data_IF_545107765222
#
_entry.id   IF_545107765222
#
_cell.length_a   1.000
_cell.length_b   1.000
_cell.length_c   1.000
_cell.angle_alpha   90.00
_cell.angle_beta   90.00
_cell.angle_gamma   90.00
#
_symmetry.space_group_name_H-M   'P 1'
#
loop_
_entity.id
_entity.type
_entity.pdbx_description
1 polymer ?
#
# COMPACT_ATOMS: atom_id res chain seq x y z
N UNK A 1 35.77 -6.72 8.85
CA UNK A 1 35.13 -5.44 9.70
C UNK A 1 34.26 -4.84 8.03
N UNK A 2 32.84 -5.22 8.78
CA UNK A 2 31.88 -4.89 7.90
C UNK A 2 31.26 -4.54 6.93
N UNK A 3 30.63 -6.18 6.25
CA UNK A 3 29.59 -6.19 4.98
C UNK A 3 29.00 -4.96 4.66
N UNK A 4 28.99 -4.87 3.75
CA UNK A 4 27.90 -3.25 2.94
C UNK A 4 26.66 -3.75 2.88
N UNK A 5 25.91 -3.43 4.01
CA UNK A 5 24.65 -3.53 3.93
C UNK A 5 24.06 -2.58 2.92
N UNK A 6 23.38 -3.02 2.13
CA UNK A 6 22.83 -2.30 1.11
C UNK A 6 21.42 -1.61 1.81
N UNK A 7 21.74 -0.53 2.22
CA UNK A 7 21.09 0.93 3.01
C UNK A 7 20.28 1.28 1.76
N UNK A 8 18.80 1.15 1.98
CA UNK A 8 18.08 1.78 1.18
C UNK A 8 17.79 3.48 1.95
N UNK A 9 18.52 4.25 1.00
CA UNK A 9 18.85 5.32 1.32
C UNK A 9 17.15 6.44 2.09
N UNK A 10 17.39 6.85 3.53
CA UNK A 10 16.04 7.33 3.70
C UNK A 10 16.32 9.04 3.85
N UNK A 11 15.18 9.13 2.20
CA UNK A 11 14.66 10.56 2.30
C UNK A 11 13.80 11.07 3.26
N UNK A 12 13.88 11.68 4.16
CA UNK A 12 12.96 12.69 4.97
C UNK A 12 12.04 13.45 3.97
N UNK A 13 10.88 14.09 4.46
CA UNK A 13 9.97 15.22 4.23
C UNK A 13 11.15 16.20 4.54
N UNK A 14 10.84 17.39 3.76
CA UNK A 14 11.38 18.53 4.09
C UNK A 14 10.98 19.74 4.76
N UNK A 15 9.85 19.25 5.67
CA UNK A 15 8.85 20.34 6.33
C UNK A 15 9.48 19.98 7.60
N UNK A 16 9.75 21.43 8.17
CA UNK A 16 10.09 21.33 9.49
C UNK A 16 9.14 20.82 10.80
N UNK A 17 8.43 19.71 10.49
CA UNK A 17 7.84 19.05 11.35
C UNK A 17 8.22 17.96 11.84
N UNK A 18 8.29 17.74 12.80
CA UNK A 18 8.77 16.37 13.18
C UNK A 18 8.14 15.37 12.98
N UNK A 19 7.95 14.62 12.27
CA UNK A 19 7.49 13.26 11.90
C UNK A 19 8.29 12.13 12.38
N UNK A 20 7.97 11.12 13.09
CA UNK A 20 8.50 9.76 13.51
C UNK A 20 8.81 9.33 12.03
N UNK A 21 9.94 7.99 12.15
CA UNK A 21 10.05 7.59 10.82
C UNK A 21 8.87 6.47 10.04
N UNK A 22 8.38 7.57 9.13
CA UNK A 22 7.01 7.11 8.60
C UNK A 22 6.69 6.96 7.11
N UNK A 23 6.42 6.13 6.10
CA UNK A 23 6.71 5.55 4.79
C UNK A 23 5.20 5.48 4.21
N UNK A 24 4.85 5.48 2.90
CA UNK A 24 3.74 4.96 2.59
C UNK A 24 4.48 4.66 1.23
N UNK A 25 4.12 3.29 1.06
CA UNK A 25 4.31 1.90 0.05
C UNK A 25 3.32 1.56 -1.34
N UNK A 26 3.60 1.78 -2.35
CA UNK A 26 2.47 1.32 -2.92
C UNK A 26 2.36 -0.30 -2.98
N UNK A 27 1.87 -0.93 -2.89
CA UNK A 27 1.85 -2.69 -3.17
C UNK A 27 0.88 -3.28 -4.07
N UNK A 28 1.16 -3.61 -5.46
CA UNK A 28 0.28 -4.09 -6.73
C UNK A 28 0.79 -5.21 -6.90
N UNK A 29 -0.50 -6.71 -7.15
CA UNK A 29 0.02 -7.44 -7.88
C UNK A 29 -0.47 -7.08 -9.29
N UNK A 30 0.50 -7.13 -10.54
CA UNK A 30 0.01 -7.00 -11.35
C UNK A 30 -1.09 -7.57 -12.35
N UNK A 31 -0.92 -8.89 -12.28
CA UNK A 31 -2.13 -9.50 -12.75
C UNK A 31 -3.55 -9.35 -12.15
N UNK A 32 -3.79 -9.18 -10.63
CA UNK A 32 -4.72 -8.79 -10.23
C UNK A 32 -5.67 -7.51 -10.50
N UNK A 33 -4.34 -6.55 -10.81
CA UNK A 33 -4.49 -5.05 -11.20
C UNK A 33 -5.49 -5.03 -12.42
N UNK A 34 -4.68 -5.90 -13.35
CA UNK A 34 -5.05 -6.27 -15.12
C UNK A 34 -6.76 -6.73 -14.92
N UNK A 35 -6.98 -7.66 -14.09
CA UNK A 35 -8.05 -8.48 -14.06
C UNK A 35 -9.27 -7.26 -13.36
N UNK A 36 -9.13 -6.59 -12.38
CA UNK A 36 -9.79 -5.36 -12.08
C UNK A 36 -10.27 -4.25 -12.65
N UNK A 37 -9.22 -3.99 -13.93
CA UNK A 37 -9.30 -2.69 -14.81
C UNK A 37 -9.94 -3.54 -15.79
N UNK A 38 -9.85 -4.98 -15.57
CA UNK A 38 -10.87 -5.57 -16.97
C UNK A 38 -12.58 -5.61 -16.63
N UNK A 39 -13.00 -5.26 -15.00
CA UNK A 39 -14.03 -5.50 -14.45
C UNK A 39 -14.68 -3.81 -14.41
N UNK A 40 -13.96 -2.95 -14.11
CA UNK A 40 -14.15 -1.47 -13.92
C UNK A 40 -12.94 -0.61 -14.35
N UNK A 41 -13.18 0.02 -15.42
CA UNK A 41 -11.75 0.71 -15.87
C UNK A 41 -11.54 2.13 -14.62
N UNK A 42 -12.61 2.47 -13.92
CA UNK A 42 -12.13 3.71 -12.89
C UNK A 42 -10.91 3.06 -11.19
N UNK A 43 -11.33 1.76 -11.16
CA UNK A 43 -10.86 1.21 -10.24
C UNK A 43 -9.58 1.64 -9.94
N UNK A 44 -8.63 2.32 -11.41
CA UNK A 44 -7.23 2.76 -11.85
C UNK A 44 -7.39 3.78 -10.30
N UNK A 45 -7.88 4.30 -10.06
CA UNK A 45 -8.06 5.34 -8.87
C UNK A 45 -8.06 5.14 -7.60
N UNK A 46 -7.89 3.78 -7.13
CA UNK A 46 -7.87 3.17 -5.89
C UNK A 46 -6.39 1.90 -5.86
N UNK A 47 -6.36 1.77 -7.16
CA UNK A 47 -4.62 1.22 -7.08
C UNK A 47 -3.88 2.06 -7.41
N UNK A 48 -2.08 1.86 -6.69
CA UNK A 48 -1.99 0.56 -5.86
C UNK A 48 -2.75 0.56 -4.19
N UNK A 49 -2.67 -0.65 -4.10
CA UNK A 49 -2.77 -0.45 -2.58
C UNK A 49 -1.84 -0.03 -1.95
N UNK A 50 -2.35 0.77 -0.69
CA UNK A 50 -1.36 1.83 0.01
C UNK A 50 -0.84 0.43 1.12
N UNK A 51 0.42 0.62 1.75
CA UNK A 51 0.94 0.28 2.83
C UNK A 51 1.70 1.59 3.56
N UNK A 52 1.44 1.34 5.25
CA UNK A 52 2.32 1.99 5.53
C UNK A 52 3.38 1.91 6.35
N UNK A 53 4.31 2.33 6.71
CA UNK A 53 5.73 1.81 7.39
C UNK A 53 5.96 2.85 8.37
N UNK A 54 5.84 2.42 9.66
CA UNK A 54 5.92 3.76 10.48
C UNK A 54 6.63 3.07 12.41
N UNK A 55 7.68 4.08 12.15
CA UNK A 55 8.13 3.55 13.70
C UNK A 55 7.11 3.91 15.03
N UNK A 56 6.63 3.21 16.00
CA UNK A 56 5.85 3.81 17.09
C UNK A 56 6.58 3.72 18.07
N UNK A 57 7.27 3.18 18.31
CA UNK A 57 8.61 3.48 19.70
C UNK A 57 9.95 3.24 19.33
N UNK A 58 10.81 2.49 20.42
CA UNK A 58 12.34 2.66 19.49
C UNK A 58 12.15 0.78 19.66
N UNK A 59 12.92 1.13 18.55
CA UNK A 59 12.82 -0.64 17.89
C UNK A 59 11.86 -1.12 17.55
N UNK A 60 10.57 -0.25 17.41
CA UNK A 60 9.16 -1.12 16.73
C UNK A 60 8.80 -0.31 15.96
N UNK A 61 8.85 -1.03 14.89
CA UNK A 61 8.04 -1.20 13.36
C UNK A 61 6.46 -1.03 13.47
N UNK A 62 5.47 -0.79 12.72
CA UNK A 62 4.09 -0.79 12.56
C UNK A 62 4.09 -0.98 11.05
N UNK A 63 3.29 -1.87 10.57
CA UNK A 63 3.48 -1.94 8.80
C UNK A 63 1.53 -2.32 9.32
N UNK A 64 1.21 -1.65 8.30
CA UNK A 64 -0.36 -1.44 8.19
C UNK A 64 -0.59 -1.62 6.66
N UNK A 65 -1.46 -2.35 5.83
CA UNK A 65 -2.02 -2.38 4.36
C UNK A 65 -3.61 -1.71 4.42
N UNK A 66 -4.06 -1.56 3.24
CA UNK A 66 -5.19 -1.46 2.77
C UNK A 66 -5.97 -3.11 2.74
N UNK A 67 -7.13 -2.79 2.87
CA UNK A 67 -7.76 -3.79 2.49
C UNK A 67 -8.48 -3.46 1.18
N UNK A 68 -8.43 -4.65 0.51
CA UNK A 68 -8.84 -4.44 -1.05
C UNK A 68 -10.42 -4.01 -1.27
N UNK A 69 -11.01 -5.07 -0.26
CA UNK A 69 -12.80 -4.86 -0.15
C UNK A 69 -12.87 -3.11 0.36
N UNK A 70 -12.67 -3.23 1.30
CA UNK A 70 -12.86 -1.72 1.65
C UNK A 70 -12.14 -0.05 0.99
N UNK A 71 -11.21 -0.47 0.08
CA UNK A 71 -10.65 0.12 -1.15
C UNK A 71 -11.78 0.43 -2.01
N UNK A 72 -12.56 -0.56 -2.43
CA UNK A 72 -13.45 -0.78 -3.21
C UNK A 72 -15.11 -0.82 -3.07
N UNK A 73 -15.20 -0.09 -1.83
CA UNK A 73 -16.66 -0.11 -1.38
C UNK A 73 -17.09 1.13 -1.99
N UNK A 74 -16.22 2.64 -2.52
CA UNK A 74 -16.99 3.47 -3.35
C UNK A 74 -17.42 3.23 -4.70
N UNK A 75 -16.85 2.12 -5.19
CA UNK A 75 -17.46 1.73 -6.55
C UNK A 75 -18.16 0.69 -6.44
N UNK A 76 -19.80 1.55 -7.05
CA UNK A 76 -20.87 0.69 -6.98
C UNK A 76 -20.78 -1.04 -8.31
N UNK A 77 -19.76 -1.29 -8.28
CA UNK A 77 -19.56 -3.04 -9.08
C UNK A 77 -19.21 -4.15 -8.49
N UNK A 78 -20.36 -4.74 -8.35
CA UNK A 78 -20.68 -6.27 -7.45
C UNK A 78 -19.59 -7.13 -8.06
N UNK A 79 -18.92 -7.26 -9.17
CA UNK A 79 -18.45 -8.12 -9.97
C UNK A 79 -16.08 -8.04 -9.30
N UNK A 80 -16.79 -6.76 -9.19
CA UNK A 80 -15.49 -6.12 -8.77
C UNK A 80 -15.18 -6.11 -7.27
N UNK A 81 -16.26 -6.14 -6.28
CA UNK A 81 -15.90 -6.30 -4.74
C UNK A 81 -16.37 -8.21 -4.88
N UNK A 82 -16.50 -8.83 -5.80
CA UNK A 82 -16.45 -10.13 -5.59
C UNK A 82 -14.71 -10.11 -5.96
N UNK A 83 -14.58 -9.97 -6.38
CA UNK A 83 -12.77 -9.96 -7.32
C UNK A 83 -12.15 -9.27 -5.84
N UNK A 84 -12.36 -8.41 -5.21
CA UNK A 84 -11.33 -7.88 -4.16
C UNK A 84 -11.32 -9.19 -2.85
N UNK A 85 -12.91 -9.82 -2.66
CA UNK A 85 -12.76 -10.70 -1.38
C UNK A 85 -11.64 -11.72 -1.81
N UNK A 86 -11.68 -12.60 -2.97
CA UNK A 86 -10.33 -13.22 -3.08
C UNK A 86 -8.80 -12.62 -3.21
N UNK A 87 -9.08 -11.67 -3.23
CA UNK A 87 -7.20 -11.11 -2.80
C UNK A 87 -7.08 -11.07 -1.48
N UNK A 88 -7.63 -10.96 -0.29
CA UNK A 88 -7.17 -11.30 1.01
C UNK A 88 -6.24 -11.96 0.99
N UNK A 89 -5.15 -11.18 1.77
CA UNK A 89 -3.74 -12.00 2.07
C UNK A 89 -4.09 -13.24 3.20
#
# INVERSE_FOLDING_TARGET
>A
MTSASGLIHWRQMETAMDLRNYRILGACNPRLAYEALQLEDKVGTMLPGKVVVQEIAHDLTEIAAIVPVASMQAIENPDLKASAERSRP
#
